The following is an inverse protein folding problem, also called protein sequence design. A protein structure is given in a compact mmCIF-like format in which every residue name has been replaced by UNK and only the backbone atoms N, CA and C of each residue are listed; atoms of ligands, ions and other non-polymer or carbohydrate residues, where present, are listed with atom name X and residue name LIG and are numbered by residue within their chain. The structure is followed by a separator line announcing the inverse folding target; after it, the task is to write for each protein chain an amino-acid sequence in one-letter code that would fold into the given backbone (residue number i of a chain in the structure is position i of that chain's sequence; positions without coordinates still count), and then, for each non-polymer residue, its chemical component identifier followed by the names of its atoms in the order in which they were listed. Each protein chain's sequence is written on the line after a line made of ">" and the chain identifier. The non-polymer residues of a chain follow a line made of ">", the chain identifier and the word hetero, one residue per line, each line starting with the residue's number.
data_IF_919642029777
#
_entry.id   IF_919642029777
#
_cell.length_a   1.000
_cell.length_b   1.000
_cell.length_c   1.000
_cell.angle_alpha   90.00
_cell.angle_beta   90.00
_cell.angle_gamma   90.00
#
_symmetry.space_group_name_H-M   'P 1'
#
loop_
_entity.id
_entity.type
_entity.pdbx_description
1 polymer ?
#
# COMPACT_ATOMS: atom_id res chain seq x y z
N UNK A 1 -9.51 9.77 3.44
CA UNK A 1 -10.24 11.28 2.78
C UNK A 1 -11.13 10.49 2.03
N UNK A 2 -12.34 11.11 2.56
CA UNK A 2 -13.57 10.95 1.88
C UNK A 2 -13.74 11.54 0.17
N UNK A 3 -14.47 10.78 -0.36
CA UNK A 3 -14.40 11.20 -2.08
C UNK A 3 -13.42 11.11 -3.27
N UNK A 4 -13.00 10.27 -3.09
CA UNK A 4 -11.82 8.90 -3.86
C UNK A 4 -13.41 7.88 -4.47
N UNK A 5 -13.24 8.05 -5.56
CA UNK A 5 -13.74 6.88 -6.49
C UNK A 5 -13.20 5.57 -6.75
N UNK A 6 -11.92 5.67 -6.18
CA UNK A 6 -11.44 4.32 -6.62
C UNK A 6 -9.87 4.57 -5.85
N UNK A 7 -9.62 3.28 -4.93
CA UNK A 7 -8.48 3.35 -4.04
C UNK A 7 -7.21 3.94 -4.42
N UNK A 8 -6.38 4.53 -3.66
CA UNK A 8 -5.40 5.29 -4.54
C UNK A 8 -3.98 4.68 -3.65
N UNK A 9 -3.23 3.86 -4.98
CA UNK A 9 -1.65 3.25 -4.47
C UNK A 9 -0.37 3.90 -4.91
N UNK A 10 -0.12 4.31 -3.93
CA UNK A 10 1.59 4.76 -4.47
C UNK A 10 2.43 3.72 -4.62
N UNK A 11 3.52 3.66 -6.06
CA UNK A 11 4.03 2.66 -6.89
C UNK A 11 5.49 3.77 -6.17
N UNK A 12 6.25 3.24 -5.62
CA UNK A 12 7.90 3.83 -5.53
C UNK A 12 8.15 3.09 -5.98
N UNK A 13 9.34 3.31 -6.96
CA UNK A 13 10.62 2.82 -7.50
C UNK A 13 11.62 4.17 -8.25
N UNK A 14 12.56 4.01 -8.64
CA UNK A 14 13.34 4.22 -9.08
C UNK A 14 13.70 4.37 -10.59
N UNK A 15 12.87 3.10 -11.46
CA UNK A 15 13.02 3.04 -12.59
C UNK A 15 11.36 3.25 -13.33
N UNK A 16 11.63 4.13 -14.14
CA UNK A 16 10.20 4.80 -14.79
C UNK A 16 9.50 3.54 -15.97
N UNK A 17 10.40 2.34 -16.15
CA UNK A 17 9.64 1.87 -16.93
C UNK A 17 8.78 1.04 -16.05
N UNK A 18 9.43 0.30 -14.68
CA UNK A 18 8.93 -0.42 -13.64
C UNK A 18 7.50 0.35 -13.16
N UNK A 19 7.80 1.52 -13.34
CA UNK A 19 6.53 2.32 -12.76
C UNK A 19 5.31 2.08 -13.98
N UNK A 20 5.38 2.23 -15.11
CA UNK A 20 4.56 2.31 -16.49
C UNK A 20 4.20 1.12 -16.17
N UNK A 21 4.67 0.23 -15.95
CA UNK A 21 4.72 -1.22 -16.28
C UNK A 21 3.30 -1.52 -15.23
N UNK A 22 3.68 -1.24 -14.22
CA UNK A 22 2.90 -1.57 -12.80
C UNK A 22 1.43 -0.44 -12.72
N UNK A 23 1.59 0.71 -13.60
CA UNK A 23 0.70 1.24 -13.48
C UNK A 23 -0.46 1.07 -14.29
N UNK A 24 -0.05 0.01 -15.43
CA UNK A 24 -0.68 -0.61 -16.35
C UNK A 24 -1.48 -1.59 -15.71
N UNK A 25 -1.03 -2.26 -14.68
CA UNK A 25 -1.67 -3.34 -14.43
C UNK A 25 -2.96 -2.64 -13.00
N UNK A 26 -2.47 -1.85 -12.73
CA UNK A 26 -3.42 -1.39 -12.15
C UNK A 26 -4.76 -0.25 -12.24
N UNK A 27 -4.51 0.44 -13.45
CA UNK A 27 -5.25 0.82 -14.01
C UNK A 27 -6.38 0.01 -14.78
N UNK A 28 -7.95 0.61 -14.87
CA UNK A 28 -8.21 1.73 -14.35
C UNK A 28 -9.04 1.01 -13.19
N UNK A 29 -8.86 0.11 -12.45
CA UNK A 29 -9.31 -0.18 -11.12
C UNK A 29 -9.15 0.88 -9.94
N UNK A 30 -7.90 1.11 -10.36
CA UNK A 30 -7.13 1.99 -9.00
C UNK A 30 -6.91 3.09 -9.91
N UNK A 31 -6.58 4.22 -8.64
CA UNK A 31 -5.40 5.79 -8.58
C UNK A 31 -4.28 5.34 -8.66
N UNK A 32 -3.33 5.86 -9.40
CA UNK A 32 -2.25 5.82 -9.24
C UNK A 32 -1.53 7.21 -8.62
N UNK A 33 -0.42 7.14 -7.84
CA UNK A 33 0.62 8.47 -7.78
C UNK A 33 1.66 7.37 -7.45
N UNK A 34 3.05 8.34 -7.99
CA UNK A 34 4.00 7.74 -7.93
C UNK A 34 5.19 8.77 -6.93
N UNK A 35 6.63 7.84 -6.63
CA UNK A 35 7.88 8.72 -6.15
C UNK A 35 8.80 7.96 -6.27
N UNK A 36 9.94 8.37 -7.18
CA UNK A 36 10.90 7.57 -7.53
C UNK A 36 12.22 7.93 -6.54
N UNK A 37 12.03 8.09 -5.23
CA UNK A 37 12.95 7.88 -4.80
C UNK A 37 11.85 8.12 -2.93
N UNK A 38 12.64 7.18 -1.73
CA UNK A 38 12.66 6.90 -0.64
C UNK A 38 12.23 8.37 0.09
N UNK A 39 12.38 8.94 -0.15
CA UNK A 39 12.50 10.58 1.03
C UNK A 39 10.93 11.29 0.15
N UNK A 40 10.66 11.38 -1.41
CA UNK A 40 9.89 11.65 -1.66
C UNK A 40 8.25 10.56 -1.53
N UNK A 41 8.65 9.61 -1.38
CA UNK A 41 7.58 8.15 -1.07
C UNK A 41 7.18 8.45 0.30
N UNK A 42 8.09 8.95 1.26
CA UNK A 42 7.48 9.60 2.49
C UNK A 42 6.71 10.65 2.47
N UNK A 43 7.20 11.87 1.32
CA UNK A 43 6.06 12.88 1.52
C UNK A 43 4.84 12.86 0.93
N UNK A 44 5.14 11.91 -0.40
CA UNK A 44 3.78 11.79 -1.08
C UNK A 44 3.00 10.90 -0.12
N UNK A 45 3.61 10.10 0.93
CA UNK A 45 2.22 9.19 1.60
C UNK A 45 1.98 10.28 2.83
N UNK A 46 2.48 11.06 2.95
CA UNK A 46 1.88 11.71 4.15
C UNK A 46 0.86 12.90 3.67
N UNK A 47 1.12 13.64 2.62
CA UNK A 47 0.42 14.43 1.71
C UNK A 47 -1.09 13.98 1.08
N UNK A 48 -1.09 12.68 0.41
CA UNK A 48 -1.50 11.71 0.02
C UNK A 48 -2.72 10.72 0.51
N UNK A 49 -1.85 10.20 1.21
CA UNK A 49 -2.26 9.29 2.33
C UNK A 49 -2.90 7.78 1.63
N UNK A 50 -1.90 7.68 0.50
CA UNK A 50 -2.50 6.24 -0.27
C UNK A 50 -3.12 5.31 0.28
N UNK A 51 -4.29 4.26 0.01
CA UNK A 51 -4.36 2.96 0.60
C UNK A 51 -3.70 2.42 0.47
N UNK A 52 -2.46 1.95 -0.21
CA UNK A 52 -1.58 0.88 -0.20
C UNK A 52 -0.14 1.61 -1.12
N UNK A 53 1.07 1.03 -0.53
CA UNK A 53 2.05 1.52 -1.33
C UNK A 53 2.84 0.14 -1.95
N UNK A 54 3.53 0.18 -2.65
CA UNK A 54 4.06 -0.67 -3.56
C UNK A 54 5.73 0.06 -3.60
N UNK A 55 6.55 -0.29 -2.92
CA UNK A 55 7.60 0.47 -2.46
C UNK A 55 8.95 -1.04 -3.07
N UNK A 56 9.77 -0.50 -3.72
CA UNK A 56 11.37 -1.10 -4.13
C UNK A 56 12.08 -0.83 -3.16
N UNK A 57 12.76 -2.29 -2.80
CA UNK A 57 14.01 -2.32 -1.59
C UNK A 57 15.12 -1.64 -2.20
N UNK A 58 15.98 -1.99 -3.14
CA UNK A 58 16.94 -0.95 -4.26
C UNK A 58 17.22 0.47 -4.86
N UNK A 59 16.98 0.93 -4.32
CA UNK A 59 16.85 2.45 -4.96
C UNK A 59 18.09 3.52 -3.94
N UNK A 60 18.30 4.19 -5.16
CA UNK A 60 19.61 5.43 -4.83
C UNK A 60 19.40 6.29 -3.39
N UNK A 61 20.21 6.13 -2.56
CA UNK A 61 20.21 7.27 -1.45
C UNK A 61 19.59 6.57 -0.53
N UNK A 62 17.75 6.70 -0.25
CA UNK A 62 17.30 6.18 0.91
C UNK A 62 17.23 4.62 0.00
N UNK A 63 17.16 3.47 0.57
CA UNK A 63 16.81 2.30 0.68
C UNK A 63 15.18 2.13 1.31
N UNK A 64 14.55 1.49 0.37
CA UNK A 64 13.06 0.92 0.42
C UNK A 64 12.83 0.63 1.93
N UNK A 65 13.87 -0.18 2.35
CA UNK A 65 13.80 -0.62 4.13
C UNK A 65 13.70 0.58 4.87
N UNK A 66 14.83 1.15 4.80
CA UNK A 66 14.42 2.59 5.15
C UNK A 66 13.60 3.57 5.33
N UNK A 67 13.07 3.69 3.67
CA UNK A 67 11.41 4.34 3.41
C UNK A 67 10.28 3.32 4.33
N UNK A 68 10.38 2.99 4.47
CA UNK A 68 9.50 1.24 4.97
C UNK A 68 9.37 1.79 6.60
N UNK A 69 10.80 1.73 7.21
CA UNK A 69 10.89 1.81 8.48
C UNK A 69 10.01 3.16 8.84
N UNK A 70 10.74 4.46 8.07
CA UNK A 70 10.32 5.93 8.20
C UNK A 70 8.70 5.67 8.36
N UNK A 71 8.11 5.47 7.25
CA UNK A 71 6.68 5.10 7.39
C UNK A 71 5.56 4.53 8.39
N UNK A 72 6.50 3.34 8.96
CA UNK A 72 5.42 2.63 9.98
C UNK A 72 6.36 3.51 11.15
N UNK A 73 7.08 4.50 11.66
CA UNK A 73 7.30 5.59 12.60
C UNK A 73 6.68 6.48 12.41
N UNK A 74 6.30 7.39 11.92
CA UNK A 74 4.82 8.31 11.78
C UNK A 74 3.72 7.90 11.84
N UNK A 75 2.74 8.81 12.82
CA UNK A 75 1.46 8.20 12.55
C UNK A 75 0.22 8.46 12.14
N UNK A 76 1.10 9.65 10.51
CA UNK A 76 0.20 9.57 9.75
C UNK A 76 0.04 8.35 8.26
N UNK A 77 1.08 7.73 8.83
CA UNK A 77 1.39 6.78 7.46
C UNK A 77 1.88 5.45 8.02
N UNK A 78 1.84 5.21 9.86
CA UNK A 78 2.16 3.66 9.59
C UNK A 78 1.13 2.96 9.84
N UNK A 79 -0.35 3.03 9.32
CA UNK A 79 -1.01 2.17 9.21
C UNK A 79 -1.07 1.65 7.72
N UNK A 80 -0.71 2.57 6.98
CA UNK A 80 -1.06 2.45 5.00
C UNK A 80 -0.08 0.91 5.02
N UNK A 81 -0.83 0.42 4.19
CA UNK A 81 0.06 -1.48 4.23
C UNK A 81 1.55 -1.27 2.96
N UNK A 82 2.18 -1.51 3.49
CA UNK A 82 3.43 -1.61 2.31
C UNK A 82 3.76 -3.05 1.90
N UNK A 83 4.10 -2.85 0.44
CA UNK A 83 4.05 -4.64 -0.04
C UNK A 83 5.12 -4.00 -0.70
N UNK A 84 6.49 -4.93 -0.46
CA UNK A 84 7.75 -4.69 -1.07
C UNK A 84 7.85 -5.44 -2.67
N UNK A 85 8.23 -4.58 -3.30
CA UNK A 85 8.19 -5.44 -5.25
C UNK A 85 9.70 -5.08 -5.33
N UNK A 86 10.25 -6.19 -5.53
CA UNK A 86 11.67 -6.23 -6.05
C UNK A 86 12.04 -7.51 -6.64
N UNK A 87 13.69 -7.39 -6.73
CA UNK A 87 14.26 -8.51 -7.38
C UNK A 87 15.14 -9.43 -6.70
N UNK A 88 14.96 -8.95 -5.53
CA UNK A 88 15.72 -9.36 -4.20
C UNK A 88 14.64 -10.65 -4.15
N UNK A 89 14.89 -12.15 -4.15
CA UNK A 89 14.47 -13.36 -3.87
C UNK A 89 14.74 -14.45 -2.96
N UNK A 90 15.80 -14.26 -2.26
CA UNK A 90 16.17 -15.16 -1.08
C UNK A 90 15.33 -14.78 0.10
N UNK A 91 15.38 -15.64 0.59
CA UNK A 91 14.26 -16.15 2.40
C UNK A 91 14.95 -14.49 3.26
N UNK A 92 15.98 -14.58 3.18
CA UNK A 92 16.67 -13.55 4.11
C UNK A 92 16.14 -11.82 4.03
N UNK A 93 16.24 -11.70 2.16
CA UNK A 93 15.29 -10.41 1.79
C UNK A 93 14.23 -10.37 2.41
N UNK A 94 13.37 -11.54 2.52
CA UNK A 94 11.63 -11.38 2.69
C UNK A 94 11.57 -11.51 3.84
N UNK A 95 12.80 -11.90 4.99
CA UNK A 95 12.84 -11.31 6.71
C UNK A 95 12.98 -10.04 7.09
N UNK A 96 14.02 -9.94 5.80
CA UNK A 96 13.98 -8.14 6.45
C UNK A 96 13.08 -7.13 5.90
N UNK A 97 12.06 -7.18 4.69
CA UNK A 97 10.92 -6.71 4.24
C UNK A 97 9.75 -6.42 5.37
N UNK A 98 9.27 -8.08 5.58
CA UNK A 98 8.57 -8.40 7.18
C UNK A 98 9.32 -7.46 8.27
N UNK A 99 10.51 -7.38 8.54
CA UNK A 99 10.91 -6.91 9.55
C UNK A 99 10.51 -5.56 9.81
N UNK A 100 10.49 -4.92 8.92
CA UNK A 100 10.25 -3.65 8.18
C UNK A 100 9.34 -3.27 8.23
N UNK A 101 8.37 -3.77 8.57
CA UNK A 101 6.87 -3.65 8.82
C UNK A 101 6.09 -3.82 7.70
N UNK A 102 6.47 -4.71 6.50
CA UNK A 102 5.69 -4.65 5.66
C UNK A 102 4.77 -5.91 5.52
N UNK A 103 3.59 -5.69 5.30
CA UNK A 103 2.78 -6.64 4.83
C UNK A 103 3.02 -7.71 3.68
N UNK A 104 3.73 -7.95 2.47
CA UNK A 104 3.77 -8.48 1.83
C UNK A 104 5.06 -8.70 0.90
N UNK A 105 5.47 -8.82 -0.37
CA UNK A 105 6.49 -9.27 -0.67
C UNK A 105 6.07 -9.50 -2.45
N UNK A 106 6.42 -8.84 -3.51
CA UNK A 106 5.89 -9.27 -4.78
C UNK A 106 8.11 -9.46 -5.62
N UNK A 107 8.12 -10.45 -5.95
CA UNK A 107 9.27 -10.84 -6.84
C UNK A 107 9.00 -10.03 -8.21
N UNK A 108 10.10 -9.28 -8.63
CA UNK A 108 10.59 -9.11 -10.04
C UNK A 108 10.86 -10.08 -10.70
N UNK A 109 10.60 -10.05 -12.40
CA UNK A 109 9.54 -9.17 -12.74
C UNK A 109 8.03 -9.38 -12.08
N UNK A 110 7.47 -8.47 -12.02
CA UNK A 110 5.95 -8.38 -11.43
C UNK A 110 5.20 -9.11 -12.62
N UNK A 111 4.31 -10.01 -12.21
CA UNK A 111 3.00 -10.37 -12.80
C UNK A 111 1.58 -9.67 -12.23
N UNK A 112 0.93 -9.20 -13.46
CA UNK A 112 -0.35 -8.83 -13.36
C UNK A 112 -1.23 -9.90 -12.54
N UNK A 113 -1.48 -10.90 -12.34
CA UNK A 113 -2.04 -11.42 -11.78
C UNK A 113 -1.71 -11.44 -10.32
N UNK A 114 -0.44 -11.49 -9.68
CA UNK A 114 0.03 -11.94 -8.35
C UNK A 114 0.11 -10.19 -7.91
N UNK A 115 0.18 -9.20 -8.69
CA UNK A 115 0.19 -7.79 -8.04
C UNK A 115 -1.06 -7.43 -7.68
N UNK A 116 -2.34 -7.86 -8.43
CA UNK A 116 -3.73 -7.54 -8.80
C UNK A 116 -4.36 -8.68 -7.47
N UNK A 117 -3.60 -9.61 -7.76
CA UNK A 117 -3.77 -10.41 -6.17
C UNK A 117 -3.42 -10.14 -4.55
N UNK A 118 -1.97 -9.63 -4.42
CA UNK A 118 -2.19 -9.12 -3.27
C UNK A 118 -2.43 -7.55 -3.34
N UNK A 119 -2.56 -6.69 -3.97
CA UNK A 119 -3.01 -5.97 -3.80
C UNK A 119 -4.58 -5.76 -3.28
N UNK A 120 -5.53 -6.25 -4.15
CA UNK A 120 -6.96 -6.92 -3.68
C UNK A 120 -6.72 -7.12 -2.08
N UNK A 121 -6.40 -8.73 -1.70
CA UNK A 121 -6.18 -8.85 -0.86
C UNK A 121 -5.71 -7.61 0.57
N UNK A 122 -4.85 -7.01 0.39
CA UNK A 122 -4.39 -6.24 1.55
C UNK A 122 -4.96 -4.66 1.42
N UNK A 123 -5.35 -4.35 0.77
CA UNK A 123 -6.70 -3.31 0.42
C UNK A 123 -8.28 -3.60 1.09
N UNK A 124 -8.57 -5.12 1.11
CA UNK A 124 -9.77 -5.75 1.57
C UNK A 124 -9.33 -5.69 2.66
N UNK A 125 -8.06 -5.83 3.60
CA UNK A 125 -7.84 -5.92 4.95
C UNK A 125 -7.39 -5.10 5.60
N UNK A 126 -7.30 -4.03 4.89
CA UNK A 126 -7.23 -2.34 5.62
C UNK A 126 -8.60 -1.54 5.68
N UNK A 127 -9.67 -2.22 4.18
CA UNK A 127 -10.86 -1.87 4.69
C UNK A 127 -11.49 -2.12 5.92
N UNK A 128 -11.62 -3.55 6.28
CA UNK A 128 -11.65 -4.27 7.42
C UNK A 128 -11.33 -3.45 8.60
N UNK A 129 -10.05 -3.38 8.39
CA UNK A 129 -9.44 -2.46 9.75
C UNK A 129 -9.90 -1.27 9.87
N UNK A 130 -10.20 -0.33 9.39
CA UNK A 130 -10.73 0.61 9.07
C UNK A 130 -11.65 0.89 9.82
N UNK A 131 -12.84 -0.06 9.37
CA UNK A 131 -14.31 -0.42 9.37
C UNK A 131 -14.36 -0.71 11.12
N UNK A 132 -13.50 -1.66 11.60
CA UNK A 132 -13.24 -1.92 13.12
C UNK A 132 -13.05 -1.12 13.95
N UNK A 133 -11.87 -0.35 13.46
CA UNK A 133 -11.27 0.90 14.28
C UNK A 133 -12.56 2.01 14.36
N UNK A 134 -13.68 2.35 13.50
CA UNK A 134 -14.72 3.19 13.48
C UNK A 134 -15.70 2.72 14.21
N UNK A 135 -15.93 1.40 14.26
CA UNK A 135 -17.06 1.03 15.13
C UNK A 135 -16.38 1.48 16.51
N UNK A 136 -15.22 1.02 16.63
CA UNK A 136 -14.64 0.70 18.35
C UNK A 136 -14.47 2.03 19.19
N UNK A 137 -14.31 3.06 17.87
CA UNK A 137 -14.05 4.62 18.57
C UNK A 137 -15.77 5.21 18.43
N UNK A 138 -16.47 4.15 17.98
CA UNK A 138 -18.06 5.29 18.29
C UNK A 138 -19.11 6.27 16.99
N UNK A 139 -17.79 5.95 16.03
CA UNK A 139 -18.02 6.73 14.44
C UNK A 139 -18.86 6.75 14.27
N UNK A 140 -19.52 5.26 14.03
CA UNK A 140 -20.81 4.46 13.54
C UNK A 140 -21.39 3.95 14.38
N UNK A 141 -22.34 4.21 14.65
CA UNK A 141 -23.57 3.58 15.76
C UNK A 141 -25.10 3.28 15.75
N UNK A 142 -25.38 3.91 14.18
CA UNK A 142 -26.83 3.37 14.05
C UNK A 142 -26.65 2.40 13.64
N UNK A 143 -27.15 1.32 13.70
CA UNK A 143 -27.35 0.25 12.81
C UNK A 143 -27.56 -0.21 11.87
N UNK A 144 -28.14 0.61 10.53
CA UNK A 144 -28.45 0.33 9.33
C UNK A 144 -27.57 1.12 8.77
N UNK A 145 -26.63 1.90 9.26
CA UNK A 145 -25.21 2.35 8.43
C UNK A 145 -24.51 1.32 8.70
N UNK A 146 -24.14 0.86 9.68
CA UNK A 146 -23.19 -0.16 10.28
C UNK A 146 -23.06 -1.48 9.11
N UNK A 147 -24.67 -2.09 9.04
CA UNK A 147 -25.25 -3.17 8.23
C UNK A 147 -24.70 -2.64 6.64
N UNK A 148 -24.96 -1.46 6.45
CA UNK A 148 -24.60 -0.92 4.55
C UNK A 148 -23.41 -0.74 4.54
N UNK A 149 -22.24 -0.82 5.40
CA UNK A 149 -21.31 -0.58 5.72
C UNK A 149 -20.52 -2.26 5.22
N UNK A 150 -20.92 -2.68 6.34
CA UNK A 150 -20.42 -3.98 6.01
C UNK A 150 -20.37 -4.91 5.28
N UNK A 151 -21.54 -4.60 4.63
CA UNK A 151 -21.91 -5.05 3.09
C UNK A 151 -20.76 -4.76 2.06
N UNK A 152 -20.51 -3.39 2.09
CA UNK A 152 -20.06 -3.08 0.69
C UNK A 152 -18.74 -3.60 1.23
N UNK A 153 -18.02 -3.76 2.15
CA UNK A 153 -16.52 -4.28 2.98
C UNK A 153 -16.79 -5.88 2.25
N UNK A 154 -17.52 -6.49 2.37
CA UNK A 154 -17.85 -8.23 2.30
C UNK A 154 -17.82 -8.12 0.47
N UNK A 155 -18.10 -6.79 -0.19
CA UNK A 155 -17.85 -7.64 -1.73
C UNK A 155 -16.60 -7.23 -2.08
#
# INVERSE_FOLDING_TARGET
>A
MEGRDKPLILIVDDQATIIRIMTNMLQPDYAVCVATDGSRAIDVARNQQPDLILLDIIMPGMTGVEACKALKADPITEKIPVIFVTSMDDKHNEEVALKAGAVDYIPKPPSVEIVRARVKVHLSANRHRKFIERLAAGDVSDPEEIKKQAQEILQ
#
